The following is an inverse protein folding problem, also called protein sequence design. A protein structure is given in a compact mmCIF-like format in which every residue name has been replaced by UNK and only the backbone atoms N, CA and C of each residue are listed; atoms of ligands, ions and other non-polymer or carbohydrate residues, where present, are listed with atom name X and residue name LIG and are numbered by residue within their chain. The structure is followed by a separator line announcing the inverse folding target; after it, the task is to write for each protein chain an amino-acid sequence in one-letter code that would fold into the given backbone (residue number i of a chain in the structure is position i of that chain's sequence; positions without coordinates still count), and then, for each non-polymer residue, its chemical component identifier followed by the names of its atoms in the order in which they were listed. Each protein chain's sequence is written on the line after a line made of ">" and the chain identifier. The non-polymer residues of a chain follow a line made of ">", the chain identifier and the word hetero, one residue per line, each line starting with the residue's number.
data_IF_718975194045
#
_entry.id   IF_718975194045
#
_cell.length_a   1.000
_cell.length_b   1.000
_cell.length_c   1.000
_cell.angle_alpha   90.00
_cell.angle_beta   90.00
_cell.angle_gamma   90.00
#
_symmetry.space_group_name_H-M   'P 1'
#
loop_
_entity.id
_entity.type
_entity.pdbx_description
1 polymer ?
#
# COMPACT_ATOMS: atom_id res chain seq x y z
N UNK A 1 -12.13 -20.23 -6.46
CA UNK A 1 -12.18 -19.18 -7.15
C UNK A 1 -10.86 -18.51 -6.63
N UNK A 2 -10.07 -17.81 -7.39
CA UNK A 2 -8.62 -17.11 -7.29
C UNK A 2 -8.80 -15.78 -7.41
N UNK A 3 -8.90 -14.12 -6.74
CA UNK A 3 -8.56 -12.79 -7.31
C UNK A 3 -7.30 -12.27 -6.51
N UNK A 4 -6.67 -11.63 -7.75
CA UNK A 4 -5.64 -10.91 -7.11
C UNK A 4 -5.65 -9.67 -6.58
N UNK A 5 -5.08 -8.85 -5.73
CA UNK A 5 -5.15 -7.31 -5.75
C UNK A 5 -3.69 -6.93 -5.38
N UNK A 6 -3.59 -6.07 -6.49
CA UNK A 6 -2.23 -5.30 -6.43
C UNK A 6 -2.08 -4.43 -5.47
N UNK A 7 -1.59 -3.99 -4.48
CA UNK A 7 -1.17 -3.79 -3.10
C UNK A 7 0.05 -2.35 -3.76
N UNK A 8 0.45 -2.34 -4.91
CA UNK A 8 1.56 -1.17 -4.89
C UNK A 8 1.10 0.06 -4.86
N UNK A 9 -0.37 0.46 -4.52
CA UNK A 9 -0.56 1.90 -4.10
C UNK A 9 -0.83 1.58 -2.94
N UNK A 10 -0.67 0.91 -2.15
CA UNK A 10 -0.90 1.28 -0.55
C UNK A 10 0.42 1.82 0.14
N UNK A 11 1.46 2.03 -0.83
CA UNK A 11 2.69 3.02 0.13
C UNK A 11 1.94 4.62 -0.18
N UNK A 12 1.30 4.88 -0.71
CA UNK A 12 0.93 6.10 -0.55
C UNK A 12 -0.37 6.69 -0.02
N UNK A 13 -0.98 5.34 0.80
CA UNK A 13 -1.77 5.48 1.90
C UNK A 13 -1.59 5.73 3.36
N UNK A 14 -0.03 5.41 3.04
CA UNK A 14 0.36 5.69 4.57
C UNK A 14 1.40 7.02 4.56
N UNK A 15 0.50 7.70 5.78
CA UNK A 15 1.02 8.84 6.13
C UNK A 15 2.19 9.10 7.08
N UNK A 16 3.69 9.68 6.19
CA UNK A 16 4.56 9.72 6.98
C UNK A 16 4.37 10.76 8.03
N UNK A 17 5.35 10.58 8.93
CA UNK A 17 5.36 11.34 10.25
C UNK A 17 6.33 12.42 9.64
N UNK A 18 5.82 13.56 10.52
CA UNK A 18 5.72 15.16 9.68
C UNK A 18 7.79 14.94 9.76
N UNK A 19 7.90 14.87 11.06
CA UNK A 19 9.68 15.18 11.61
C UNK A 19 10.40 14.45 10.12
N UNK A 20 9.58 12.97 9.81
CA UNK A 20 10.53 12.43 8.53
C UNK A 20 10.45 12.76 7.45
N UNK A 21 9.65 13.34 7.12
CA UNK A 21 9.27 14.21 5.86
C UNK A 21 10.66 14.76 5.10
N UNK A 22 11.34 15.68 6.08
CA UNK A 22 12.80 16.09 5.96
C UNK A 22 13.66 15.39 4.41
N UNK A 23 13.66 14.05 5.81
CA UNK A 23 14.66 13.25 5.76
C UNK A 23 14.30 12.22 4.02
N UNK A 24 12.96 12.33 4.04
CA UNK A 24 12.77 12.18 2.30
C UNK A 24 12.44 13.56 1.36
N UNK A 25 13.45 14.25 0.99
CA UNK A 25 13.43 15.62 0.45
C UNK A 25 14.67 15.00 -0.61
N UNK A 26 13.76 15.52 -2.14
CA UNK A 26 14.45 15.03 -3.19
C UNK A 26 14.48 16.76 -4.00
N UNK A 27 15.14 16.95 -4.75
CA UNK A 27 15.18 18.40 -5.95
C UNK A 27 15.40 18.01 -7.22
N UNK A 28 14.33 18.33 -7.94
CA UNK A 28 13.78 18.84 -9.30
C UNK A 28 14.77 19.18 -10.51
N UNK A 29 15.77 18.77 -10.81
CA UNK A 29 16.49 19.71 -11.48
C UNK A 29 15.73 20.57 -12.27
N UNK A 30 16.18 21.85 -12.96
CA UNK A 30 15.51 22.86 -13.84
C UNK A 30 16.09 22.12 -15.47
N UNK A 31 15.01 22.45 -16.39
CA UNK A 31 16.10 22.33 -17.74
C UNK A 31 17.34 22.85 -18.33
N UNK A 32 18.14 22.19 -18.56
CA UNK A 32 19.62 23.41 -18.69
C UNK A 32 20.22 23.66 -17.84
N UNK A 33 19.54 23.81 -16.61
CA UNK A 33 20.10 24.65 -15.55
C UNK A 33 19.68 26.13 -15.40
N UNK A 34 18.53 26.30 -16.15
CA UNK A 34 17.99 27.60 -16.43
C UNK A 34 17.66 28.42 -15.28
N UNK A 35 16.82 27.70 -14.53
CA UNK A 35 16.35 28.06 -13.22
C UNK A 35 16.49 27.64 -11.65
N UNK A 36 16.30 27.81 -10.78
CA UNK A 36 16.23 27.45 -9.26
C UNK A 36 15.71 25.55 -9.24
N UNK A 37 16.34 24.47 -8.57
CA UNK A 37 16.26 23.73 -8.28
C UNK A 37 14.75 23.88 -7.37
N UNK A 38 13.78 23.18 -7.65
CA UNK A 38 12.40 22.74 -7.12
C UNK A 38 12.93 21.87 -5.62
N UNK A 39 12.81 21.71 -4.96
CA UNK A 39 12.89 20.51 -3.12
C UNK A 39 11.72 20.97 -3.03
N UNK A 40 11.05 19.16 -3.20
CA UNK A 40 9.69 18.64 -2.69
C UNK A 40 10.17 17.63 -1.59
N UNK A 41 9.38 17.29 -0.61
CA UNK A 41 9.40 15.74 0.34
C UNK A 41 8.18 14.90 0.00
N UNK A 42 8.41 14.07 0.22
CA UNK A 42 7.11 13.01 0.57
C UNK A 42 6.30 12.93 1.58
N UNK A 43 5.06 13.00 1.72
CA UNK A 43 4.07 12.97 2.81
C UNK A 43 3.28 12.04 2.82
N UNK A 44 3.54 10.94 2.18
CA UNK A 44 3.28 9.33 2.46
C UNK A 44 4.50 8.39 1.90
N UNK A 45 4.74 7.69 2.17
CA UNK A 45 5.57 6.60 2.69
C UNK A 45 5.98 6.17 1.21
N UNK A 46 7.45 6.70 0.99
CA UNK A 46 8.44 6.44 -0.75
C UNK A 46 8.68 4.84 -0.75
N UNK A 47 7.71 4.64 -2.26
CA UNK A 47 8.60 2.77 -2.94
C UNK A 47 10.02 3.03 -2.87
N UNK A 48 10.38 1.33 -2.50
CA UNK A 48 11.68 1.35 -3.03
C UNK A 48 12.66 1.56 -1.65
N UNK A 49 12.08 1.85 -0.04
CA UNK A 49 12.68 1.87 0.64
C UNK A 49 12.85 0.10 1.65
N UNK A 50 13.91 0.20 2.26
CA UNK A 50 14.13 -1.08 2.64
C UNK A 50 13.11 -1.86 3.75
N UNK A 51 12.63 -0.83 4.25
CA UNK A 51 11.67 -1.30 5.55
C UNK A 51 10.50 -0.66 4.86
N UNK A 52 10.38 -0.46 3.31
CA UNK A 52 8.77 -0.35 3.35
C UNK A 52 7.92 -1.63 3.18
N UNK A 53 8.29 -3.24 2.55
CA UNK A 53 7.27 -4.16 2.59
C UNK A 53 6.63 -3.96 3.90
N UNK A 54 8.07 -4.39 4.65
CA UNK A 54 7.54 -5.01 6.13
C UNK A 54 6.55 -3.52 6.37
N UNK A 55 6.35 -2.50 6.94
CA UNK A 55 6.02 -1.63 7.29
C UNK A 55 4.36 -2.09 6.01
N UNK A 56 4.22 -1.63 5.01
CA UNK A 56 2.74 -1.96 4.13
C UNK A 56 2.22 -3.48 4.20
N UNK A 57 2.77 -4.67 4.84
CA UNK A 57 2.26 -5.72 5.24
C UNK A 57 1.78 -5.62 6.70
N UNK A 58 2.17 -5.05 7.74
CA UNK A 58 1.37 -4.53 8.79
C UNK A 58 0.21 -4.12 8.53
N UNK A 59 0.41 -2.86 7.80
CA UNK A 59 -0.68 -2.19 7.38
C UNK A 59 -1.62 -2.83 6.86
N UNK A 60 -1.56 -3.43 5.81
CA UNK A 60 -2.61 -4.56 4.80
C UNK A 60 -2.81 -5.62 5.70
N UNK A 61 -2.65 -5.98 6.77
CA UNK A 61 -2.54 -7.38 7.45
C UNK A 61 -3.71 -6.58 8.35
N UNK A 62 -3.41 -5.72 9.39
CA UNK A 62 -4.24 -4.65 9.84
C UNK A 62 -5.77 -4.19 9.20
N UNK A 63 -5.51 -3.84 7.91
CA UNK A 63 -6.66 -3.47 7.14
C UNK A 63 -7.54 -4.75 6.76
N UNK A 64 -6.63 -6.43 6.49
CA UNK A 64 -7.51 -7.02 5.71
C UNK A 64 -8.37 -7.93 7.31
N UNK A 65 -7.62 -7.42 8.63
CA UNK A 65 -8.32 -8.36 9.62
C UNK A 65 -9.84 -8.60 9.95
N UNK A 66 -10.47 -7.37 9.51
CA UNK A 66 -11.84 -7.44 9.69
C UNK A 66 -12.68 -8.72 8.48
N UNK A 67 -12.44 -8.45 7.88
CA UNK A 67 -12.69 -9.27 6.34
C UNK A 67 -11.99 -10.62 6.36
N UNK A 68 -10.92 -10.96 7.46
CA UNK A 68 -10.74 -12.01 8.14
C UNK A 68 -11.36 -12.56 8.59
N UNK A 69 -12.26 -12.41 10.20
CA UNK A 69 -13.01 -12.43 10.97
C UNK A 69 -14.62 -12.68 10.57
N UNK A 70 -14.75 -11.93 9.54
CA UNK A 70 -16.29 -12.18 8.81
C UNK A 70 -16.58 -13.02 7.88
N UNK A 71 -15.26 -13.86 7.13
CA UNK A 71 -15.01 -14.78 6.28
C UNK A 71 -14.30 -15.74 6.24
N UNK A 72 -14.09 -16.35 7.31
CA UNK A 72 -13.33 -17.73 7.49
C UNK A 72 -13.03 -18.73 6.76
N UNK A 73 -13.93 -18.72 5.95
CA UNK A 73 -13.54 -20.18 4.50
C UNK A 73 -12.56 -19.12 3.39
N UNK A 74 -12.36 -18.04 3.62
CA UNK A 74 -11.57 -17.49 2.60
C UNK A 74 -10.28 -17.11 2.93
N UNK A 75 -9.41 -17.51 2.21
CA UNK A 75 -7.71 -17.90 2.31
C UNK A 75 -7.15 -16.26 1.66
N UNK A 76 -5.85 -15.73 2.05
CA UNK A 76 -5.73 -14.62 1.89
C UNK A 76 -4.29 -14.50 1.98
N UNK A 77 -3.33 -14.34 1.15
CA UNK A 77 -1.66 -14.76 1.41
C UNK A 77 -1.56 -13.61 0.42
N UNK A 78 0.03 -13.03 0.73
CA UNK A 78 0.77 -12.35 1.00
C UNK A 78 0.85 -11.84 -1.03
N UNK A 79 1.03 -10.91 -1.01
CA UNK A 79 0.50 -9.61 -2.23
C UNK A 79 -1.01 -9.51 -2.55
N UNK A 80 -2.28 -9.75 -1.33
CA UNK A 80 -3.10 -9.82 -1.68
C UNK A 80 -4.06 -10.83 -2.77
N UNK A 81 -3.64 -12.08 -2.63
CA UNK A 81 -4.65 -13.63 -3.53
C UNK A 81 -5.54 -13.70 -2.14
N UNK A 82 -6.58 -13.58 -2.99
CA UNK A 82 -7.64 -14.50 -1.79
C UNK A 82 -8.19 -15.51 -2.51
N UNK A 83 -8.15 -16.39 -1.79
CA UNK A 83 -9.07 -17.58 -2.31
C UNK A 83 -10.32 -18.18 -1.88
N UNK A 84 -11.57 -18.52 -2.45
CA UNK A 84 -13.03 -18.94 -1.93
C UNK A 84 -13.28 -19.82 -2.72
N UNK A 85 -14.03 -20.79 -1.59
CA UNK A 85 -14.69 -22.03 -2.46
C UNK A 85 -15.10 -21.76 -3.65
N UNK A 86 -16.20 -20.59 -3.70
CA UNK A 86 -17.54 -20.34 -4.46
C UNK A 86 -17.13 -18.98 -4.56
N UNK A 87 -17.99 -18.12 -5.86
CA UNK A 87 -17.70 -17.13 -6.37
C UNK A 87 -18.54 -16.04 -5.41
N UNK A 88 -19.47 -16.25 -4.60
CA UNK A 88 -20.26 -15.53 -3.82
C UNK A 88 -18.96 -14.96 -2.93
N UNK A 89 -18.66 -15.58 -2.35
CA UNK A 89 -17.75 -15.83 -0.74
C UNK A 89 -16.82 -14.96 -1.10
N UNK A 90 -15.78 -15.37 -2.90
CA UNK A 90 -15.22 -14.48 -3.59
C UNK A 90 -15.43 -12.83 -3.22
N UNK A 91 -16.36 -12.72 -4.24
CA UNK A 91 -16.77 -11.02 -4.31
C UNK A 91 -17.27 -10.39 -2.87
N UNK A 92 -18.39 -11.10 -2.11
CA UNK A 92 -18.43 -10.59 -0.66
C UNK A 92 -17.24 -10.17 0.20
N UNK A 93 -16.11 -11.14 0.15
CA UNK A 93 -15.11 -10.77 0.34
C UNK A 93 -13.98 -9.42 -0.08
N UNK A 94 -14.02 -9.56 -1.15
CA UNK A 94 -13.00 -8.25 -1.96
C UNK A 94 -14.08 -6.57 -1.75
N UNK A 95 -16.01 -7.27 -2.20
CA UNK A 95 -16.25 -5.74 -1.50
C UNK A 95 -16.00 -5.19 0.17
N UNK A 96 -16.30 -6.50 0.70
CA UNK A 96 -15.95 -5.66 1.99
C UNK A 96 -14.06 -5.25 2.61
N UNK A 97 -13.50 -5.38 1.54
CA UNK A 97 -12.01 -5.14 1.40
C UNK A 97 -11.55 -3.71 1.31
N UNK A 98 -12.63 -3.32 -0.24
CA UNK A 98 -12.41 -2.05 -0.68
C UNK A 98 -13.90 -1.54 -0.63
#
# INVERSE_FOLDING_TARGET
>A
KLNAVNLKDCFFTIPLHTLDCEHFAFSIPSVNNQGLMKRYHWAVFPQGMMNSPTICQVVVAAAVKPSWDAYPQAKIYHDLLIAAADSVCLEATVSHLM
#
